data_IF_531870922072
#
_entry.id   IF_531870922072
#
_cell.length_a   1.000
_cell.length_b   1.000
_cell.length_c   1.000
_cell.angle_alpha   90.00
_cell.angle_beta   90.00
_cell.angle_gamma   90.00
#
_symmetry.space_group_name_H-M   'P 1'
#
loop_
_entity.id
_entity.type
_entity.pdbx_description
1 polymer ?
#
# COMPACT_ATOMS: atom_id res chain seq x y z
N UNK A 1 -23.41 8.90 11.53
CA UNK A 1 -23.19 9.79 10.01
C UNK A 1 -22.97 9.19 8.98
N UNK A 2 -23.33 9.09 8.35
CA UNK A 2 -22.85 8.15 6.65
C UNK A 2 -21.62 8.64 6.26
N UNK A 3 -20.46 8.04 6.40
CA UNK A 3 -19.29 8.34 5.28
C UNK A 3 -19.72 8.26 3.81
N UNK A 4 -20.59 7.44 3.69
CA UNK A 4 -21.13 7.45 1.63
C UNK A 4 -21.69 8.56 1.32
N UNK A 5 -22.21 9.95 1.71
CA UNK A 5 -22.53 10.36 1.35
C UNK A 5 -21.90 11.74 0.66
N UNK A 6 -21.59 11.08 -0.77
CA UNK A 6 -21.10 11.78 -2.21
C UNK A 6 -21.53 13.51 -2.15
N UNK A 7 -22.74 13.37 -1.63
CA UNK A 7 -23.44 15.09 -1.93
C UNK A 7 -23.23 16.04 -1.11
N UNK A 8 -22.94 15.17 0.39
CA UNK A 8 -22.16 16.14 1.46
C UNK A 8 -20.54 16.40 1.16
N UNK A 9 -19.56 15.44 0.73
CA UNK A 9 -18.24 15.37 0.18
C UNK A 9 -18.33 16.98 -0.64
N UNK A 10 -18.79 17.05 -1.86
CA UNK A 10 -18.77 17.23 -2.63
C UNK A 10 -19.10 18.98 -2.46
N UNK A 11 -20.16 18.79 -1.38
CA UNK A 11 -20.53 20.29 -1.17
C UNK A 11 -19.34 21.14 -0.28
N UNK A 12 -18.74 20.07 0.53
CA UNK A 12 -17.39 20.76 1.24
C UNK A 12 -15.95 20.65 0.46
N UNK A 13 -15.69 19.81 -0.94
CA UNK A 13 -14.69 20.63 -2.10
C UNK A 13 -15.29 21.73 -2.56
N UNK A 14 -16.43 21.94 -3.07
CA UNK A 14 -17.05 23.56 -3.52
C UNK A 14 -16.71 24.84 -2.61
N UNK A 15 -17.23 24.19 -1.41
CA UNK A 15 -17.12 25.17 0.07
C UNK A 15 -15.59 26.02 -0.12
N UNK A 16 -14.56 24.98 0.02
CA UNK A 16 -13.24 25.13 -0.15
C UNK A 16 -12.68 26.01 -1.32
N UNK A 17 -13.11 25.32 -2.20
CA UNK A 17 -12.52 26.26 -4.03
C UNK A 17 -13.09 27.40 -3.96
N UNK A 18 -14.15 28.12 -2.98
CA UNK A 18 -14.72 28.84 -3.51
C UNK A 18 -14.09 30.40 -2.48
N UNK A 19 -13.44 30.20 -1.08
CA UNK A 19 -12.58 30.65 -0.34
C UNK A 19 -11.76 31.50 -0.65
N UNK A 20 -11.80 32.70 -1.36
CA UNK A 20 -10.45 33.96 -1.15
C UNK A 20 -9.79 34.65 0.08
N UNK A 21 -9.94 33.68 1.03
CA UNK A 21 -8.81 34.06 2.53
C UNK A 21 -8.33 32.62 2.72
N UNK A 22 -7.73 33.11 3.96
CA UNK A 22 -6.27 31.79 3.35
C UNK A 22 -6.76 30.23 3.27
N UNK A 23 -6.45 30.02 2.41
CA UNK A 23 -6.96 28.39 1.54
C UNK A 23 -6.52 27.24 2.23
N UNK A 24 -5.21 27.78 3.64
CA UNK A 24 -4.41 27.33 3.93
C UNK A 24 -4.79 26.51 5.13
N UNK A 25 -5.13 27.13 5.78
CA UNK A 25 -6.29 27.63 7.08
C UNK A 25 -7.51 26.54 7.07
N UNK A 26 -8.00 26.23 6.15
CA UNK A 26 -9.70 25.90 5.87
C UNK A 26 -9.01 24.44 5.31
N UNK A 27 -8.10 24.34 4.38
CA UNK A 27 -7.51 22.65 4.00
C UNK A 27 -7.28 22.05 5.20
N UNK A 28 -6.07 22.79 6.28
CA UNK A 28 -5.80 22.07 7.49
C UNK A 28 -6.94 21.36 8.41
N UNK A 29 -7.30 22.44 8.44
CA UNK A 29 -9.18 22.10 9.25
C UNK A 29 -9.76 21.05 8.07
N UNK A 30 -9.56 20.78 7.50
CA UNK A 30 -10.46 19.91 6.62
C UNK A 30 -10.05 18.84 6.92
N UNK A 31 -7.96 18.48 6.22
CA UNK A 31 -7.73 17.64 6.65
C UNK A 31 -7.67 16.83 8.20
N UNK A 32 -7.44 17.81 9.52
CA UNK A 32 -7.77 17.31 10.57
C UNK A 32 -9.17 16.07 10.68
N UNK A 33 -10.16 17.14 10.11
CA UNK A 33 -11.39 16.49 10.25
C UNK A 33 -11.66 15.03 9.25
N UNK A 34 -10.97 15.11 8.32
CA UNK A 34 -11.32 13.76 7.62
C UNK A 34 -9.98 12.59 8.24
N UNK A 35 -9.13 12.92 8.62
CA UNK A 35 -8.30 12.51 9.75
C UNK A 35 -8.15 11.61 10.64
N UNK A 36 -9.51 12.65 11.28
CA UNK A 36 -10.09 12.06 12.76
C UNK A 36 -10.92 10.99 12.17
N UNK A 37 -11.73 11.16 10.62
CA UNK A 37 -13.01 10.08 10.62
C UNK A 37 -12.35 8.75 10.21
N UNK A 38 -10.91 9.02 9.36
CA UNK A 38 -10.25 7.68 8.96
C UNK A 38 -9.88 7.15 10.01
N UNK A 39 -9.14 7.76 11.05
CA UNK A 39 -8.84 6.87 12.35
C UNK A 39 -9.62 7.01 13.08
N UNK A 40 -11.01 7.13 13.50
CA UNK A 40 -11.84 6.74 14.09
C UNK A 40 -11.98 5.49 14.61
N UNK A 41 -12.31 4.98 15.50
CA UNK A 41 -13.01 3.62 15.83
C UNK A 41 -14.69 2.72 15.53
N UNK A 42 -14.65 3.94 14.14
CA UNK A 42 -16.06 3.41 13.13
C UNK A 42 -15.57 2.99 12.02
N UNK A 43 -15.90 1.60 11.93
CA UNK A 43 -15.55 0.83 11.05
C UNK A 43 -16.14 1.02 9.86
N UNK A 44 -17.25 1.38 9.89
CA UNK A 44 -17.57 2.00 8.36
C UNK A 44 -17.09 3.39 7.73
N UNK A 45 -16.31 4.27 8.44
CA UNK A 45 -15.57 5.11 7.74
C UNK A 45 -14.05 4.80 7.88
N UNK A 46 -13.36 4.29 8.33
CA UNK A 46 -12.05 4.05 8.30
C UNK A 46 -11.57 3.42 6.77
N UNK A 47 -12.77 2.15 6.11
CA UNK A 47 -12.87 2.26 4.79
C UNK A 47 -13.22 3.02 4.19
N UNK A 48 -14.25 4.10 4.29
CA UNK A 48 -14.80 4.35 3.16
C UNK A 48 -14.33 5.01 1.97
N UNK A 49 -14.41 4.43 0.76
CA UNK A 49 -14.22 5.20 -0.44
C UNK A 49 -14.75 6.06 -0.23
N UNK A 50 -15.31 7.06 0.09
CA UNK A 50 -16.13 8.19 -0.04
C UNK A 50 -14.88 8.99 0.68
N UNK A 51 -14.99 9.07 1.36
CA UNK A 51 -13.80 9.40 2.63
C UNK A 51 -12.19 9.35 2.57
N UNK A 52 -11.38 8.37 1.56
CA UNK A 52 -10.37 8.15 1.12
C UNK A 52 -10.25 8.77 -0.06
N UNK A 53 -11.43 8.95 -0.85
CA UNK A 53 -11.51 10.33 -2.29
C UNK A 53 -11.56 11.22 -1.76
N UNK A 54 -11.68 11.87 -1.32
CA UNK A 54 -11.70 13.04 -0.15
C UNK A 54 -10.28 13.60 0.13
N UNK A 55 -9.89 12.64 0.78
CA UNK A 55 -8.36 12.72 1.46
C UNK A 55 -7.71 12.99 0.39
N UNK A 56 -7.75 12.45 -0.87
CA UNK A 56 -7.28 12.01 -2.34
C UNK A 56 -6.88 13.56 -2.76
N UNK A 57 -8.10 14.15 -2.90
CA UNK A 57 -8.33 15.36 -3.15
C UNK A 57 -7.50 16.12 -2.09
N UNK A 58 -7.49 16.43 -1.25
CA UNK A 58 -6.98 17.35 -0.28
C UNK A 58 -5.49 17.45 -0.51
N UNK A 59 -5.28 16.02 -0.45
CA UNK A 59 -3.73 16.16 -0.98
C UNK A 59 -3.23 16.76 -2.20
N UNK A 60 -3.87 16.37 -3.32
CA UNK A 60 -3.81 16.68 -4.77
C UNK A 60 -3.88 18.73 -4.69
N UNK A 61 -4.84 18.63 -4.16
CA UNK A 61 -5.40 20.26 -3.83
C UNK A 61 -4.24 20.98 -2.74
N UNK A 62 -3.73 20.67 -2.12
CA UNK A 62 -2.33 20.65 -1.24
C UNK A 62 -1.21 20.85 -2.57
N UNK A 63 -0.53 19.71 -2.66
CA UNK A 63 0.25 19.94 -3.82
C UNK A 63 0.22 20.74 -5.23
N UNK A 64 -0.83 20.93 -5.80
CA UNK A 64 -0.83 22.09 -6.89
C UNK A 64 -1.17 23.42 -6.03
N UNK A 65 -1.51 23.81 -5.12
CA UNK A 65 -1.00 24.84 -4.54
C UNK A 65 0.18 25.45 -3.55
N UNK A 66 0.62 24.14 -3.89
CA UNK A 66 2.33 24.30 -3.60
C UNK A 66 2.38 24.36 -1.81
N UNK A 67 1.43 23.90 -0.97
CA UNK A 67 1.40 23.16 0.20
C UNK A 67 1.87 22.31 0.64
N UNK A 68 3.05 22.40 1.96
CA UNK A 68 3.62 20.79 1.84
C UNK A 68 2.88 19.91 2.67
N UNK A 69 3.05 19.19 2.13
CA UNK A 69 2.27 17.80 3.21
C UNK A 69 3.11 16.89 3.30
N UNK A 70 3.43 16.16 4.48
CA UNK A 70 4.48 15.21 5.19
C UNK A 70 3.69 14.10 4.95
N UNK A 71 4.20 13.10 3.83
CA UNK A 71 4.02 11.88 3.19
C UNK A 71 4.28 10.81 4.67
N UNK A 72 5.81 10.86 4.94
CA UNK A 72 5.69 9.91 6.03
C UNK A 72 4.81 10.11 7.17
N UNK A 73 4.77 11.29 7.86
CA UNK A 73 3.74 11.45 8.79
C UNK A 73 1.95 10.98 8.51
N UNK A 74 1.34 10.88 7.05
CA UNK A 74 0.27 10.61 7.11
C UNK A 74 0.22 9.01 6.63
N UNK A 75 1.52 8.38 6.06
CA UNK A 75 1.25 7.31 6.32
C UNK A 75 1.52 6.79 7.44
N UNK A 76 2.59 6.93 8.40
CA UNK A 76 2.45 6.39 9.93
C UNK A 76 1.46 6.80 10.81
N UNK A 77 0.94 7.88 10.84
CA UNK A 77 -0.83 8.29 11.71
C UNK A 77 -2.22 8.20 10.82
N UNK A 78 -2.16 7.76 9.51
CA UNK A 78 -3.59 7.61 8.97
C UNK A 78 -3.61 6.63 8.56
N UNK A 79 -2.44 6.15 7.39
CA UNK A 79 -2.59 4.69 6.84
C UNK A 79 -2.69 3.73 7.65
N UNK A 80 -1.46 3.38 8.40
CA UNK A 80 -1.09 2.30 9.35
C UNK A 80 -1.73 2.42 10.54
N UNK A 81 -1.93 3.69 10.87
CA UNK A 81 -3.70 3.57 11.88
C UNK A 81 -4.91 3.10 11.51
N UNK A 82 -5.34 3.67 9.98
CA UNK A 82 -6.10 2.61 9.52
C UNK A 82 -6.14 1.24 9.05
N UNK A 83 -5.14 0.65 8.55
CA UNK A 83 -5.03 -1.12 8.57
C UNK A 83 -4.77 -1.36 9.84
N UNK A 84 -4.51 -1.36 11.19
CA UNK A 84 -4.68 -1.83 12.38
C UNK A 84 -6.18 -1.77 13.04
N UNK A 85 -7.18 -0.80 12.03
CA UNK A 85 -8.54 -0.84 12.91
C UNK A 85 -8.90 -1.63 11.86
N UNK A 86 -8.87 -2.10 10.53
CA UNK A 86 -9.31 -2.52 9.18
C UNK A 86 -8.04 -3.47 8.57
N UNK A 87 -7.71 -4.87 9.20
CA UNK A 87 -6.47 -5.31 8.48
C UNK A 87 -6.80 -5.76 7.56
N UNK A 88 -6.07 -5.33 6.71
CA UNK A 88 -6.31 -5.60 4.71
C UNK A 88 -6.88 -4.40 3.99
N UNK A 89 -6.76 -3.19 4.81
CA UNK A 89 -7.46 -1.54 4.40
C UNK A 89 -6.88 -1.28 2.91
N UNK A 90 -7.84 -1.93 2.11
CA UNK A 90 -6.63 -1.93 0.74
C UNK A 90 -7.01 -0.32 0.33
N UNK A 91 -8.01 0.30 0.50
CA UNK A 91 -8.17 1.40 -0.19
C UNK A 91 -7.29 2.63 0.76
N UNK A 92 -6.71 2.11 1.90
CA UNK A 92 -5.57 3.54 2.65
C UNK A 92 -4.44 2.95 1.97
N UNK A 93 -4.01 1.72 1.65
CA UNK A 93 -2.55 1.32 1.05
C UNK A 93 -2.54 1.33 0.32
N UNK A 94 -4.04 2.09 -0.94
CA UNK A 94 -3.72 2.56 -2.34
C UNK A 94 -3.51 3.65 -2.01
N UNK A 95 -4.30 4.90 -1.05
CA UNK A 95 -3.68 6.07 -1.35
C UNK A 95 -2.21 6.26 -0.80
N UNK A 96 -1.41 5.51 0.38
CA UNK A 96 -0.34 5.30 0.77
C UNK A 96 0.37 5.20 -0.84
N UNK A 97 0.68 4.17 -1.40
CA UNK A 97 1.29 4.23 -3.12
C UNK A 97 1.29 5.45 -3.42
N UNK A 98 0.00 6.08 -3.70
CA UNK A 98 -0.34 7.83 -4.43
C UNK A 98 0.91 8.50 -3.74
N UNK A 99 0.75 8.40 -2.03
CA UNK A 99 1.94 9.25 -1.44
C UNK A 99 2.98 9.03 -1.91
N UNK A 100 3.52 7.47 -1.81
CA UNK A 100 4.94 7.67 -2.45
C UNK A 100 5.24 7.51 -3.54
N UNK A 101 4.37 7.79 -4.78
CA UNK A 101 4.49 7.71 -6.33
C UNK A 101 5.12 9.02 -6.24
N UNK A 102 4.08 10.19 -5.51
CA UNK A 102 4.58 11.65 -5.53
C UNK A 102 5.79 12.46 -4.75
N UNK A 103 6.47 11.42 -4.14
CA UNK A 103 7.75 11.51 -2.89
C UNK A 103 8.65 10.27 -2.95
N UNK A 104 9.25 9.76 -3.92
CA UNK A 104 10.05 8.57 -3.70
C UNK A 104 11.15 8.87 -2.97
N UNK A 105 11.60 10.13 -2.72
CA UNK A 105 12.77 10.40 -1.85
C UNK A 105 12.49 9.06 -0.22
N UNK A 106 11.30 9.43 0.14
CA UNK A 106 11.47 8.63 1.50
C UNK A 106 11.43 7.75 1.37
N UNK A 107 11.24 6.82 0.49
CA UNK A 107 11.06 5.00 0.22
C UNK A 107 11.93 3.99 1.25
N UNK A 108 13.23 4.66 1.63
CA UNK A 108 13.83 3.87 2.25
C UNK A 108 13.51 3.81 4.03
N UNK A 109 12.71 5.16 4.19
CA UNK A 109 12.23 5.23 5.55
C UNK A 109 11.17 4.90 6.21
N UNK A 110 10.20 5.27 4.92
CA UNK A 110 9.23 4.74 4.66
C UNK A 110 8.46 3.27 4.79
N UNK A 111 10.34 2.58 4.25
CA UNK A 111 10.14 0.69 4.08
C UNK A 111 10.12 0.29 5.64
N UNK A 112 11.12 1.07 6.65
CA UNK A 112 10.91 0.85 7.47
C UNK A 112 9.96 0.78 9.13
N UNK A 113 9.25 1.36 8.52
CA UNK A 113 8.45 2.21 9.48
C UNK A 113 7.27 0.97 9.09
N UNK A 114 6.85 0.72 7.71
CA UNK A 114 6.06 -0.51 6.78
C UNK A 114 6.58 -1.71 7.49
N UNK A 115 7.47 -2.15 7.74
CA UNK A 115 8.29 -3.28 8.34
C UNK A 115 8.32 -3.08 9.70
N UNK A 116 8.01 -2.62 10.62
CA UNK A 116 7.74 -2.43 11.94
C UNK A 116 6.37 -2.74 12.04
N UNK A 117 5.31 -1.70 11.05
CA UNK A 117 3.73 -2.14 10.88
C UNK A 117 4.06 -3.40 10.80
N UNK A 118 4.20 -4.11 9.92
CA UNK A 118 4.03 -5.62 9.39
C UNK A 118 3.92 -6.97 10.61
N UNK A 119 5.40 -6.60 11.06
CA UNK A 119 5.93 -7.53 12.23
C UNK A 119 4.92 -7.48 13.14
N UNK A 120 4.30 -6.14 13.26
CA UNK A 120 3.14 -6.16 14.49
C UNK A 120 1.60 -7.35 13.77
N UNK A 121 1.92 -6.54 12.51
CA UNK A 121 0.27 -7.08 11.69
C UNK A 121 1.20 -8.30 10.75
N UNK A 122 1.21 -9.02 11.11
CA UNK A 122 1.51 -10.22 10.32
C UNK A 122 0.75 -10.83 8.92
N UNK A 123 -0.48 -11.03 9.38
CA UNK A 123 -1.45 -10.80 8.36
C UNK A 123 -2.07 -10.17 7.38
N UNK A 124 -1.64 -8.97 7.26
CA UNK A 124 -2.37 -7.69 6.57
C UNK A 124 -1.23 -7.74 5.05
N UNK A 125 -1.86 -8.40 4.00
CA UNK A 125 -1.47 -8.96 3.08
C UNK A 125 -0.89 -7.21 2.09
N UNK A 126 -2.02 -6.02 2.74
CA UNK A 126 -1.63 -4.69 1.92
C UNK A 126 -0.84 -4.01 2.31
N UNK A 127 -0.22 -4.18 3.65
CA UNK A 127 0.77 -3.65 4.34
C UNK A 127 2.22 -4.25 3.74
N UNK A 128 1.85 -5.84 3.42
CA UNK A 128 3.07 -6.43 3.11
C UNK A 128 3.31 -6.03 1.64
N UNK A 129 2.14 -6.18 0.89
CA UNK A 129 2.31 -5.47 -0.87
C UNK A 129 3.26 -4.13 -0.62
N UNK A 130 2.67 -3.45 0.05
CA UNK A 130 3.48 -1.89 -0.35
C UNK A 130 4.75 -1.71 0.32
N UNK A 131 5.12 -2.57 1.43
CA UNK A 131 6.70 -3.16 2.09
C UNK A 131 7.51 -3.61 0.56
N UNK A 132 7.12 -3.99 0.12
CA UNK A 132 7.65 -4.57 -1.64
C UNK A 132 7.45 -3.54 -2.45
N UNK A 133 6.59 -2.98 -2.46
CA UNK A 133 6.28 -1.25 -3.74
C UNK A 133 7.58 -0.16 -3.02
N UNK A 134 7.68 -0.44 -1.44
CA UNK A 134 8.92 0.96 -1.14
C UNK A 134 10.21 0.22 -1.29
N UNK A 135 10.31 -0.47 -1.14
CA UNK A 135 11.60 -1.42 -1.97
C UNK A 135 11.92 -1.06 -3.23
N UNK A 136 11.33 -1.50 -3.92
CA UNK A 136 11.11 -1.26 -5.57
C UNK A 136 11.52 0.14 -5.79
N UNK A 137 11.09 0.82 -4.84
CA UNK A 137 10.69 2.36 -5.18
C UNK A 137 12.57 3.13 -4.68
N UNK A 138 13.12 2.81 -3.89
CA UNK A 138 14.47 2.95 -3.62
C UNK A 138 15.20 3.08 -4.90
N UNK A 139 15.63 4.31 -5.36
CA UNK A 139 16.46 4.63 -6.39
C UNK A 139 17.98 4.32 -6.52
N UNK A 140 18.52 4.26 -5.33
CA UNK A 140 19.73 3.62 -4.99
C UNK A 140 20.34 2.37 -4.87
N UNK A 141 20.80 1.77 -5.79
CA UNK A 141 21.07 0.44 -5.71
C UNK A 141 21.43 0.30 -4.01
N UNK A 142 22.28 0.67 -3.90
CA UNK A 142 23.15 0.42 -2.49
C UNK A 142 22.74 0.71 -1.28
N UNK A 143 21.77 1.17 -1.26
CA UNK A 143 20.55 1.53 -0.38
C UNK A 143 19.47 0.81 -0.78
N UNK A 144 18.81 0.21 -1.36
CA UNK A 144 18.27 -0.44 -1.67
C UNK A 144 18.41 -2.21 -1.40
N UNK A 145 19.68 -2.30 -1.97
CA UNK A 145 19.87 -3.81 -1.28
C UNK A 145 20.33 -3.62 0.48
N UNK A 146 20.80 -2.57 0.82
CA UNK A 146 20.94 -2.45 2.66
C UNK A 146 19.91 -2.44 3.59
N UNK A 147 18.43 -2.06 2.70
CA UNK A 147 17.23 -1.80 3.18
C UNK A 147 16.81 -3.05 3.11
N UNK A 148 16.87 -3.85 1.84
CA UNK A 148 15.83 -5.32 1.77
C UNK A 148 16.80 -5.99 2.52
N UNK A 149 18.19 -6.60 2.43
CA UNK A 149 18.93 -6.97 3.30
C UNK A 149 18.45 -6.68 5.26
N UNK A 150 18.53 -5.79 5.38
CA UNK A 150 17.94 -5.76 6.57
C UNK A 150 16.47 -6.00 6.93
N UNK A 151 15.75 -5.59 5.88
CA UNK A 151 13.84 -6.24 5.77
C UNK A 151 13.81 -8.02 6.17
N UNK A 152 14.91 -8.97 5.14
CA UNK A 152 14.72 -10.09 5.13
C UNK A 152 15.36 -10.28 6.71
N UNK A 153 15.97 -9.75 7.05
CA UNK A 153 17.12 -10.30 8.19
C UNK A 153 15.88 -10.43 9.37
N UNK A 154 15.51 -9.41 9.76
CA UNK A 154 14.16 -8.88 10.44
C UNK A 154 13.23 -9.94 10.31
N UNK A 155 12.80 -9.71 8.94
CA UNK A 155 10.99 -10.85 8.67
C UNK A 155 11.55 -12.67 8.72
N UNK A 156 12.58 -12.74 8.22
CA UNK A 156 13.12 -14.48 8.56
C UNK A 156 13.25 -14.67 10.03
N UNK A 157 13.75 -14.36 10.71
CA UNK A 157 13.79 -14.22 12.05
C UNK A 157 12.72 -14.03 13.02
N UNK A 158 11.80 -13.45 12.70
CA UNK A 158 10.64 -13.42 13.23
C UNK A 158 9.72 -14.34 12.69
N UNK A 159 9.60 -15.05 11.32
CA UNK A 159 9.16 -16.00 10.75
C UNK A 159 9.41 -17.49 11.30
N UNK A 160 10.93 -17.55 11.40
CA UNK A 160 10.89 -18.54 12.37
C UNK A 160 11.07 -18.82 13.32
N UNK A 161 11.36 -17.75 14.49
CA UNK A 161 10.88 -17.65 15.85
C UNK A 161 9.77 -17.90 16.00
N UNK A 162 8.33 -17.23 15.47
CA UNK A 162 6.86 -17.08 15.54
C UNK A 162 6.29 -18.34 15.03
N UNK A 163 7.04 -18.91 14.05
CA UNK A 163 6.70 -20.02 12.99
C UNK A 163 5.50 -19.35 11.89
N UNK A 164 5.55 -18.64 11.96
CA UNK A 164 4.70 -17.72 11.08
C UNK A 164 4.34 -18.63 9.53
N UNK A 165 3.64 -19.01 9.14
CA UNK A 165 2.97 -19.77 8.16
C UNK A 165 1.76 -18.68 7.32
N UNK A 166 1.45 -17.72 7.53
CA UNK A 166 0.27 -17.12 6.99
C UNK A 166 0.99 -16.61 5.71
N UNK A 167 -0.06 -16.71 4.86
CA UNK A 167 0.27 -16.46 3.11
C UNK A 167 0.91 -15.24 2.76
N UNK A 168 0.49 -14.18 3.55
CA UNK A 168 0.73 -12.47 3.63
C UNK A 168 2.62 -12.61 3.76
N UNK A 169 3.05 -13.26 4.66
CA UNK A 169 4.42 -13.26 5.07
C UNK A 169 5.33 -13.95 4.07
N UNK A 170 4.94 -15.07 3.31
CA UNK A 170 5.51 -16.11 2.58
C UNK A 170 5.22 -15.30 0.99
N UNK A 171 4.18 -14.55 1.05
CA UNK A 171 4.07 -14.20 -0.16
C UNK A 171 4.66 -13.11 -0.65
N UNK A 172 4.91 -11.96 0.54
CA UNK A 172 6.03 -11.18 0.77
C UNK A 172 7.47 -12.06 0.13
N UNK A 173 8.14 -12.39 1.23
CA UNK A 173 9.17 -13.32 1.11
C UNK A 173 9.77 -13.91 -0.16
N UNK A 174 9.02 -14.50 -0.82
CA UNK A 174 8.86 -14.83 -2.00
C UNK A 174 9.18 -13.77 -3.49
N UNK A 175 8.60 -12.55 -3.33
CA UNK A 175 8.40 -11.41 -4.03
C UNK A 175 10.11 -11.23 -4.08
N UNK A 176 10.19 -10.69 -2.58
CA UNK A 176 11.41 -9.81 -2.39
C UNK A 176 12.56 -10.61 -2.69
N UNK A 177 12.64 -12.02 -2.42
CA UNK A 177 13.65 -12.47 -2.67
C UNK A 177 14.66 -12.72 -4.14
N UNK A 178 12.95 -12.81 -4.93
CA UNK A 178 13.15 -13.50 -6.21
C UNK A 178 13.23 -11.78 -6.96
N UNK A 179 12.38 -10.92 -6.65
CA UNK A 179 12.84 -9.72 -7.45
C UNK A 179 13.92 -8.98 -7.07
N UNK A 180 14.50 -8.73 -5.99
CA UNK A 180 14.93 -7.71 -5.55
C UNK A 180 17.22 -8.50 -5.98
N UNK A 181 17.32 -9.62 -6.55
CA UNK A 181 18.31 -10.27 -6.85
C UNK A 181 19.07 -9.96 -5.54
N UNK A 182 18.81 -10.43 -4.37
CA UNK A 182 19.26 -10.57 -2.74
C UNK A 182 20.76 -11.77 -2.91
N UNK A 183 21.31 -11.71 -2.45
CA UNK A 183 22.32 -12.51 -2.30
C UNK A 183 21.74 -13.84 -1.90
N UNK A 184 23.12 -14.89 -2.25
CA UNK A 184 22.46 -16.06 -2.31
C UNK A 184 21.91 -16.91 -0.70
N UNK A 185 23.16 -16.30 -0.11
CA UNK A 185 22.75 -16.75 1.31
C UNK A 185 20.96 -16.01 1.65
N UNK A 186 20.48 -15.07 1.18
CA UNK A 186 19.06 -15.11 1.84
C UNK A 186 17.79 -16.05 1.30
N UNK A 187 18.30 -16.44 -0.19
CA UNK A 187 18.07 -17.54 -1.12
C UNK A 187 17.84 -18.75 0.06
N UNK A 188 18.77 -19.17 0.39
CA UNK A 188 19.34 -20.02 1.39
C UNK A 188 18.37 -20.22 2.40
N UNK A 189 18.92 -19.67 3.30
CA UNK A 189 18.13 -18.88 4.26
C UNK A 189 16.13 -19.02 4.11
N UNK A 190 16.21 -18.22 3.45
CA UNK A 190 14.33 -18.47 2.94
C UNK A 190 14.10 -20.24 2.74
N UNK A 191 15.29 -21.13 1.79
CA UNK A 191 14.56 -21.92 1.95
C UNK A 191 14.40 -22.80 2.87
N UNK A 192 15.91 -22.45 3.92
CA UNK A 192 15.90 -23.78 5.23
C UNK A 192 14.83 -23.06 6.22
N UNK A 193 14.14 -21.94 6.15
CA UNK A 193 13.25 -21.84 7.26
C UNK A 193 12.24 -22.45 6.44
N UNK A 194 11.38 -21.87 5.30
CA UNK A 194 10.22 -22.74 4.98
C UNK A 194 10.71 -24.05 4.68
N UNK A 195 11.61 -25.26 4.73
CA UNK A 195 11.97 -26.56 4.94
C UNK A 195 11.71 -26.70 6.24
N UNK A 196 12.17 -26.14 7.36
CA UNK A 196 12.00 -26.38 8.75
C UNK A 196 10.53 -25.92 9.18
N UNK A 197 10.22 -25.26 9.28
CA UNK A 197 8.39 -25.04 9.40
C UNK A 197 7.58 -26.16 8.01
N UNK A 198 7.80 -26.37 6.85
CA UNK A 198 6.88 -27.36 6.72
C UNK A 198 6.87 -28.42 6.89
N UNK A 199 7.83 -29.26 7.34
CA UNK A 199 8.44 -30.62 7.94
C UNK A 199 8.10 -31.26 8.88
N UNK A 200 7.27 -29.69 9.29
CA UNK A 200 6.42 -29.75 10.88
C UNK A 200 5.49 -30.19 10.71
N UNK A 201 4.45 -30.02 9.48
CA UNK A 201 3.30 -29.47 9.40
C UNK A 201 2.64 -31.02 8.65
N UNK A 202 1.66 -31.54 8.67
CA UNK A 202 0.96 -32.44 8.09
C UNK A 202 0.75 -31.84 6.46
N UNK A 203 0.94 -32.89 5.35
CA UNK A 203 0.65 -32.54 3.94
C UNK A 203 -0.79 -31.98 3.53
N UNK A 204 -1.28 -31.18 2.77
CA UNK A 204 -2.78 -31.02 2.75
C UNK A 204 -3.46 -29.95 3.45
N UNK A 205 -3.02 -29.28 4.64
CA UNK A 205 -3.42 -28.04 5.16
C UNK A 205 -3.28 -26.86 4.55
N UNK A 206 -3.71 -25.49 4.04
CA UNK A 206 -3.92 -24.66 3.65
C UNK A 206 -2.29 -23.74 3.83
N UNK A 207 -1.85 -23.59 5.17
CA UNK A 207 -0.50 -23.39 5.10
C UNK A 207 0.91 -24.33 4.93
N UNK A 208 0.78 -25.06 4.64
CA UNK A 208 1.37 -26.21 3.82
C UNK A 208 1.83 -25.53 2.34
N UNK A 209 0.37 -25.71 1.39
CA UNK A 209 -0.11 -25.30 0.68
C UNK A 209 0.49 -24.13 -0.19
N UNK A 210 0.74 -23.10 0.89
CA UNK A 210 1.04 -21.35 1.07
C UNK A 210 2.25 -21.51 1.12
N UNK A 211 3.27 -22.69 1.71
CA UNK A 211 4.82 -22.85 1.69
C UNK A 211 5.40 -23.64 0.83
N UNK A 212 5.00 -24.70 0.14
CA UNK A 212 5.27 -25.11 -1.54
C UNK A 212 5.10 -24.12 -2.18
N UNK A 213 3.84 -23.30 -2.31
CA UNK A 213 3.67 -22.89 -3.73
C UNK A 213 4.91 -21.39 -3.16
N UNK A 214 5.33 -20.93 -2.41
CA UNK A 214 6.22 -19.71 -2.05
C UNK A 214 7.89 -20.29 -2.55
N UNK A 215 8.02 -21.41 -2.62
CA UNK A 215 9.06 -22.49 -2.77
C UNK A 215 9.26 -22.64 -4.30
N UNK A 216 8.10 -23.10 -5.50
CA UNK A 216 8.17 -22.97 -6.53
C UNK A 216 8.21 -21.83 -6.93
N UNK A 217 7.70 -20.68 -6.84
CA UNK A 217 7.80 -19.41 -7.64
C UNK A 217 8.87 -19.09 -7.54
N UNK A 218 10.38 -19.04 -7.01
CA UNK A 218 11.21 -19.12 -6.16
C UNK A 218 12.44 -19.59 -7.08
N UNK A 219 11.99 -20.75 -7.70
CA UNK A 219 12.65 -21.35 -8.64
C UNK A 219 12.38 -21.51 -10.25
N UNK A 220 11.01 -20.74 -10.41
CA UNK A 220 10.68 -20.39 -11.88
C UNK A 220 11.43 -18.88 -12.35
N UNK A 221 11.31 -18.07 -11.29
CA UNK A 221 11.96 -16.69 -11.66
C UNK A 221 13.76 -16.67 -11.60
N UNK A 222 14.32 -17.88 -10.77
CA UNK A 222 15.77 -17.81 -11.42
C UNK A 222 15.82 -18.71 -12.67
N UNK A 223 15.21 -19.58 -13.49
CA UNK A 223 15.05 -19.73 -14.68
C UNK A 223 14.83 -18.99 -15.44
N UNK A 224 14.76 -17.61 -15.52
CA UNK A 224 14.50 -16.36 -16.36
C UNK A 224 13.12 -16.84 -17.06
N UNK A 225 12.32 -17.42 -16.53
CA UNK A 225 10.40 -17.47 -17.07
C UNK A 225 9.66 -16.32 -16.28
N UNK A 226 10.22 -15.23 -16.46
CA UNK A 226 9.50 -13.99 -15.64
C UNK A 226 8.11 -14.20 -15.86
N UNK A 227 7.50 -14.78 -17.59
CA UNK A 227 6.26 -14.03 -17.43
C UNK A 227 4.93 -15.16 -16.66
N UNK A 228 5.69 -16.53 -16.28
CA UNK A 228 4.81 -17.62 -15.26
C UNK A 228 5.05 -16.72 -13.95
N UNK A 229 5.66 -16.07 -13.44
CA UNK A 229 5.97 -15.66 -12.04
C UNK A 229 5.20 -13.99 -11.78
N UNK A 230 5.25 -13.42 -13.34
CA UNK A 230 4.40 -12.02 -12.85
C UNK A 230 2.70 -12.57 -13.32
N UNK A 231 2.62 -13.55 -13.94
CA UNK A 231 1.14 -14.01 -14.13
C UNK A 231 0.81 -14.53 -12.88
N UNK A 232 1.31 -14.94 -11.73
CA UNK A 232 0.58 -15.40 -10.55
C UNK A 232 0.73 -14.45 -9.29
N UNK A 233 1.77 -13.66 -9.64
CA UNK A 233 1.37 -12.05 -8.80
C UNK A 233 0.46 -11.23 -9.40
N UNK A 234 0.07 -11.16 -10.41
CA UNK A 234 -0.88 -10.01 -11.05
C UNK A 234 -2.02 -10.65 -10.79
N UNK A 235 -2.27 -12.08 -10.58
CA UNK A 235 -3.87 -12.90 -10.65
C UNK A 235 -3.62 -12.57 -8.98
N UNK A 236 -2.78 -12.85 -8.20
CA UNK A 236 -3.11 -12.93 -6.65
C UNK A 236 -3.57 -11.25 -5.88
N UNK A 237 -2.57 -10.66 -6.94
CA UNK A 237 -2.96 -8.80 -6.87
C UNK A 237 -4.22 -8.10 -6.88
N UNK A 238 -5.21 -8.92 -7.41
CA UNK A 238 -6.10 -8.25 -8.23
C UNK A 238 -6.32 -7.27 -8.45
N UNK A 239 -4.93 -6.94 -9.25
CA UNK A 239 -5.54 -5.35 -10.44
C UNK A 239 -5.88 -5.86 -11.51
N UNK A 240 -6.87 -5.48 -11.10
CA UNK A 240 -8.27 -4.90 -12.46
C UNK A 240 -7.98 -3.78 -12.19
N UNK A 241 -7.50 -3.15 -13.49
CA UNK A 241 -7.25 -1.71 -13.99
C UNK A 241 -9.24 -1.05 -13.94
N UNK A 242 -9.07 -0.36 -12.96
CA UNK A 242 -10.77 0.58 -12.83
C UNK A 242 -10.67 1.46 -13.95
N UNK A 243 -10.62 1.40 -15.42
CA UNK A 243 -11.24 2.42 -15.79
C UNK A 243 -12.43 2.66 -15.96
N UNK A 244 -11.99 3.75 -15.23
CA UNK A 244 -13.33 5.08 -14.95
C UNK A 244 -12.74 6.44 -15.68
N UNK A 245 -12.60 6.38 -17.02
CA UNK A 245 -12.69 7.77 -17.66
C UNK A 245 -13.21 8.92 -17.31
N UNK A 246 -12.45 9.93 -16.53
CA UNK A 246 -12.66 11.23 -15.98
C UNK A 246 -12.75 11.56 -17.08
N UNK A 247 -13.29 12.03 -18.46
CA UNK A 247 -13.75 12.75 -19.11
C UNK A 247 -13.97 14.62 -18.79
N UNK A 248 -12.93 15.48 -18.69
CA UNK A 248 -13.75 16.88 -17.97
C UNK A 248 -14.66 17.37 -19.10
N UNK A 249 -15.81 18.04 -18.61
CA UNK A 249 -16.86 18.59 -19.22
C UNK A 249 -16.10 20.40 -19.37
N UNK A 250 -15.97 19.78 -20.96
CA UNK A 250 -15.69 21.23 -21.96
C UNK A 250 -16.80 21.89 -22.40
N UNK A 251 -17.26 23.51 -22.05
CA UNK A 251 -18.61 24.28 -22.29
C UNK A 251 -18.69 24.57 -24.01
N UNK A 252 -19.62 23.90 -24.13
CA UNK A 252 -20.06 24.51 -25.73
C UNK A 252 -21.63 25.28 -25.57
N UNK A 253 -22.07 26.25 -25.36
CA UNK A 253 -21.82 26.74 -27.00
C UNK A 253 -23.15 27.38 -27.33
N UNK A 254 -23.35 28.50 -27.22
CA UNK A 254 -24.82 29.20 -27.82
C UNK A 254 -25.28 29.00 -29.18
N UNK A 255 -26.46 28.49 -29.14
CA UNK A 255 -27.07 28.73 -30.62
C UNK A 255 -27.92 29.90 -30.82
N UNK A 256 -27.53 30.21 -32.24
CA UNK A 256 -28.56 31.50 -32.45
C UNK A 256 -30.39 31.30 -33.00
N UNK A 257 -31.11 31.65 -32.04
CA UNK A 257 -32.56 31.98 -32.76
C UNK A 257 -32.71 33.08 -33.80
N UNK A 258 -33.04 32.03 -35.24
CA UNK A 258 -33.32 32.64 -36.07
C UNK A 258 -34.70 32.54 -36.60
N UNK A 259 -35.88 33.07 -36.00
CA UNK A 259 -37.36 33.46 -36.84
C UNK A 259 -37.74 34.74 -36.15
#
# INVERSE_FOLDING_TARGET
MDPEHLTAANIRKRALSRSGNPIRAALKREQQFVDTLLTARLHRHTKSPTLWSHRRWLVTTCWELGIPWDVRYDIRHVVMVAGERHPRNYVAWQHARLLLDTDSTMAAAIAFDVKEFCLRNHSDISGWAFLSDCIAKIRDDEGRRSVCSSVLDDVLSMTESFRWTNESVWVFLRTVVARERVNERYSEQFLATNNGLSAAMPHEIPEWITMERARECTFALGEGNETLAFRGIRELLMLKPTTAMIEPPYPGGVSPEST
#
